data_IF_043137344464
#
_entry.id   IF_043137344464
#
_cell.length_a   1.000
_cell.length_b   1.000
_cell.length_c   1.000
_cell.angle_alpha   90.00
_cell.angle_beta   90.00
_cell.angle_gamma   90.00
#
_symmetry.space_group_name_H-M   'P 1'
#
loop_
_entity.id
_entity.type
_entity.pdbx_description
1 polymer ?
#
# COMPACT_ATOMS: atom_id res chain seq x y z
N UNK A 1 72.10 -9.10 23.00
CA UNK A 1 71.50 -8.73 21.40
C UNK A 1 69.75 -8.87 21.09
N UNK A 2 69.23 -8.90 22.47
CA UNK A 2 67.43 -9.44 21.94
C UNK A 2 66.71 -8.39 22.60
N UNK A 3 67.09 -7.14 22.50
CA UNK A 3 66.20 -5.82 23.04
C UNK A 3 65.85 -5.35 21.33
N UNK A 4 66.36 -5.83 20.71
CA UNK A 4 65.90 -5.16 19.20
C UNK A 4 65.08 -6.26 18.58
N UNK A 5 64.91 -7.12 19.07
CA UNK A 5 64.28 -8.51 18.41
C UNK A 5 62.32 -8.37 18.86
N UNK A 6 62.42 -7.68 20.19
CA UNK A 6 60.98 -7.29 20.61
C UNK A 6 60.14 -6.58 19.04
N UNK A 7 60.37 -5.59 19.18
CA UNK A 7 59.85 -4.78 18.02
C UNK A 7 59.63 -4.94 17.01
N UNK A 8 60.67 -5.82 16.14
CA UNK A 8 60.95 -5.94 14.98
C UNK A 8 59.81 -7.23 14.74
N UNK A 9 59.58 -8.12 16.31
CA UNK A 9 58.69 -9.31 16.01
C UNK A 9 57.20 -8.57 16.03
N UNK A 10 57.13 -7.75 16.89
CA UNK A 10 55.35 -6.77 17.13
C UNK A 10 55.01 -6.44 15.82
N UNK A 11 56.05 -5.61 15.06
CA UNK A 11 55.81 -5.12 13.64
C UNK A 11 55.37 -5.98 12.41
N UNK A 12 56.15 -7.60 12.62
CA UNK A 12 55.94 -8.23 11.73
C UNK A 12 54.61 -9.20 12.27
N UNK A 13 54.23 -9.30 13.55
CA UNK A 13 52.41 -9.49 13.78
C UNK A 13 51.91 -8.99 13.21
N UNK A 14 51.79 -7.38 13.54
CA UNK A 14 50.88 -6.36 12.65
C UNK A 14 50.75 -6.86 11.33
N UNK A 15 52.20 -6.97 10.62
CA UNK A 15 51.64 -6.69 9.21
C UNK A 15 51.15 -8.00 8.55
N UNK A 16 50.81 -9.33 9.09
CA UNK A 16 50.65 -10.96 9.36
C UNK A 16 49.14 -10.65 9.26
N UNK A 17 48.57 -9.98 10.32
CA UNK A 17 47.16 -9.92 10.30
C UNK A 17 46.10 -9.29 9.18
N UNK A 18 46.78 -8.74 8.17
CA UNK A 18 45.63 -8.01 7.17
C UNK A 18 44.71 -8.71 6.14
N UNK A 19 44.76 -10.12 6.59
CA UNK A 19 43.60 -10.66 5.70
C UNK A 19 41.98 -10.55 6.33
N UNK A 20 41.79 -9.50 6.63
CA UNK A 20 40.28 -9.38 6.90
C UNK A 20 39.32 -9.63 5.71
N UNK A 21 38.77 -10.73 5.45
CA UNK A 21 37.22 -10.69 4.62
C UNK A 21 36.54 -9.76 5.03
N UNK A 22 36.70 -8.77 4.12
CA UNK A 22 35.41 -7.76 4.15
C UNK A 22 34.09 -8.68 3.53
N UNK A 23 33.23 -8.42 4.61
CA UNK A 23 32.18 -8.94 3.92
C UNK A 23 31.21 -8.24 2.96
N UNK A 24 30.86 -9.38 2.24
CA UNK A 24 30.11 -8.46 1.08
C UNK A 24 28.94 -7.91 1.56
N UNK A 25 28.52 -6.74 2.16
CA UNK A 25 27.48 -6.07 2.38
C UNK A 25 26.81 -5.58 0.95
N UNK A 26 25.94 -7.04 0.82
CA UNK A 26 24.98 -6.11 -0.35
C UNK A 26 24.48 -5.17 -0.25
N UNK A 27 24.62 -4.07 -1.06
CA UNK A 27 24.54 -2.37 -0.67
C UNK A 27 23.08 -2.32 -0.95
N UNK A 28 22.19 -2.22 -0.35
CA UNK A 28 20.89 -1.75 -0.02
C UNK A 28 20.20 -1.71 -1.82
N UNK A 29 19.96 -2.35 -2.65
CA UNK A 29 19.45 -1.94 -3.51
C UNK A 29 18.36 -0.96 -3.44
N UNK A 30 18.64 -0.12 -3.53
CA UNK A 30 18.04 1.25 -3.49
C UNK A 30 17.12 0.88 -3.51
N UNK A 31 15.32 0.68 -3.17
CA UNK A 31 14.29 1.06 -2.93
C UNK A 31 13.93 1.54 -4.08
N UNK A 32 13.80 2.05 -5.39
CA UNK A 32 13.43 2.79 -5.89
C UNK A 32 12.01 3.05 -5.76
N UNK A 33 11.56 4.44 -4.65
CA UNK A 33 10.77 4.46 -4.51
C UNK A 33 9.52 4.41 -4.90
N UNK A 34 8.71 3.45 -4.65
CA UNK A 34 7.91 3.26 -5.42
C UNK A 34 6.54 4.48 -5.12
N UNK A 35 6.13 5.32 -5.77
CA UNK A 35 5.38 5.65 -5.70
C UNK A 35 4.47 5.13 -4.88
N UNK A 36 3.59 5.95 -3.79
CA UNK A 36 2.67 5.43 -2.71
C UNK A 36 1.47 5.29 -3.76
N UNK A 37 1.19 3.97 -4.26
CA UNK A 37 0.16 3.63 -4.53
C UNK A 37 -1.35 3.73 -3.90
N UNK A 38 -1.55 5.21 -3.80
CA UNK A 38 -2.84 5.86 -3.72
C UNK A 38 -3.96 5.13 -4.26
N UNK A 39 -3.79 4.09 -5.24
CA UNK A 39 -4.98 3.46 -6.05
C UNK A 39 -6.40 3.68 -4.72
N UNK A 40 -7.32 4.39 -5.47
CA UNK A 40 -8.90 4.79 -5.30
C UNK A 40 -9.24 3.26 -5.04
N UNK A 41 -9.77 2.56 -3.23
CA UNK A 41 -10.21 1.60 -2.97
C UNK A 41 -11.51 1.42 -2.94
N UNK A 42 -12.40 0.64 -2.92
CA UNK A 42 -13.93 0.53 -2.40
C UNK A 42 -14.07 -0.44 -1.68
N UNK A 43 -14.85 -0.30 -0.64
CA UNK A 43 -15.67 -1.11 0.09
C UNK A 43 -16.98 -1.35 0.40
N UNK A 44 -17.97 -2.17 0.07
CA UNK A 44 -19.08 -2.87 -0.08
C UNK A 44 -19.75 -3.35 0.83
N UNK A 45 -20.66 -2.88 1.58
CA UNK A 45 -21.22 -3.77 2.97
C UNK A 45 -22.75 -3.76 2.47
N UNK A 46 -23.91 -4.89 2.81
CA UNK A 46 -23.26 -6.19 2.29
C UNK A 46 -23.27 -6.27 1.13
N UNK A 47 -22.59 -7.49 0.89
CA UNK A 47 -22.28 -7.82 -1.05
C UNK A 47 -23.73 -8.20 -1.47
N UNK A 48 -24.24 -9.01 -0.56
CA UNK A 48 -25.26 -9.46 -1.34
C UNK A 48 -26.64 -8.87 -0.52
N UNK A 49 -27.53 -8.50 -1.09
CA UNK A 49 -28.53 -7.62 0.06
C UNK A 49 -30.11 -7.84 -0.87
N UNK A 50 -31.14 -8.22 -0.59
CA UNK A 50 -32.42 -8.22 -1.07
C UNK A 50 -33.32 -6.65 -1.63
N UNK A 51 -33.85 -6.91 -2.22
CA UNK A 51 -34.19 -5.47 -2.45
C UNK A 51 -34.83 -4.55 -1.55
N UNK A 52 -34.61 -3.57 -1.36
CA UNK A 52 -35.16 -2.67 -0.52
C UNK A 52 -34.34 -2.82 1.13
N UNK A 53 -33.12 -3.60 0.53
CA UNK A 53 -32.47 -3.59 1.53
C UNK A 53 -31.27 -2.14 1.61
N UNK A 54 -30.52 -2.26 2.96
CA UNK A 54 -29.85 -0.89 2.95
C UNK A 54 -28.06 -1.85 2.46
N UNK A 55 -27.35 -1.01 1.71
CA UNK A 55 -26.23 -1.26 1.22
C UNK A 55 -25.63 -0.01 1.50
N UNK A 56 -24.56 -0.11 2.27
CA UNK A 56 -22.92 1.01 2.24
C UNK A 56 -21.93 0.48 1.38
N UNK A 57 -21.55 1.65 1.35
CA UNK A 57 -20.20 2.00 0.14
C UNK A 57 -19.14 3.29 0.94
N UNK A 58 -18.11 2.23 1.10
CA UNK A 58 -16.86 2.92 1.96
C UNK A 58 -15.90 3.06 1.17
N UNK A 59 -15.30 4.16 0.94
CA UNK A 59 -14.38 4.41 -0.30
C UNK A 59 -12.84 5.27 0.50
N UNK A 60 -11.76 5.21 -0.09
CA UNK A 60 -10.44 5.54 0.38
C UNK A 60 -9.41 5.88 -0.38
N UNK A 61 -8.82 6.57 -0.28
CA UNK A 61 -7.36 7.44 -1.54
C UNK A 61 -8.01 7.75 -2.28
N UNK A 62 -9.02 8.85 -2.11
CA UNK A 62 -9.49 10.01 -3.46
C UNK A 62 -9.55 11.12 -3.07
N UNK A 63 -9.32 11.73 -3.79
CA UNK A 63 -8.72 12.92 -3.80
C UNK A 63 -10.11 14.22 -3.43
N UNK A 64 -9.65 14.54 -2.04
CA UNK A 64 -10.27 15.55 -1.44
C UNK A 64 -11.09 15.96 -1.92
N UNK A 65 -12.58 16.61 -1.86
CA UNK A 65 -13.56 17.35 -2.67
C UNK A 65 -14.03 17.36 -4.09
N UNK A 66 -13.77 15.81 -4.42
CA UNK A 66 -14.22 14.96 -4.90
C UNK A 66 -15.75 14.38 -5.14
N UNK A 67 -16.44 14.88 -6.08
CA UNK A 67 -17.66 14.35 -6.19
C UNK A 67 -18.00 12.83 -6.57
N UNK A 68 -18.08 11.77 -5.91
CA UNK A 68 -18.33 10.17 -6.08
C UNK A 68 -19.58 10.06 -6.31
N UNK A 69 -20.18 9.82 -7.82
CA UNK A 69 -21.33 9.42 -7.96
C UNK A 69 -21.04 7.30 -7.73
N UNK A 70 -22.47 6.77 -7.29
CA UNK A 70 -22.53 5.34 -6.76
C UNK A 70 -23.38 4.88 -7.90
N UNK A 71 -23.30 4.13 -8.39
CA UNK A 71 -24.43 3.81 -9.90
C UNK A 71 -24.12 1.81 -9.67
N UNK A 72 -25.43 1.28 -10.00
CA UNK A 72 -25.40 -0.05 -9.71
C UNK A 72 -25.18 -0.26 -11.21
N UNK A 73 -25.11 -1.11 -11.84
CA UNK A 73 -24.31 -1.68 -13.28
C UNK A 73 -24.64 -2.89 -12.94
N UNK A 74 -24.99 -4.08 -13.83
CA UNK A 74 -25.28 -5.62 -14.14
C UNK A 74 -26.29 -5.93 -15.05
N UNK A 75 -26.47 -7.34 -14.94
CA UNK A 75 -27.42 -7.88 -15.04
C UNK A 75 -28.04 -8.97 -14.32
N UNK A 76 -29.51 -8.35 -14.05
CA UNK A 76 -30.54 -9.25 -13.49
C UNK A 76 -31.60 -10.58 -14.05
N UNK A 77 -31.21 -11.68 -13.50
CA UNK A 77 -32.07 -12.64 -14.71
C UNK A 77 -32.37 -12.32 -16.24
N UNK A 78 -31.19 -12.08 -16.91
CA UNK A 78 -30.90 -11.51 -17.98
C UNK A 78 -31.29 -10.10 -18.46
N UNK A 79 -31.69 -9.52 -17.80
CA UNK A 79 -32.19 -8.04 -17.82
C UNK A 79 -31.15 -7.66 -17.39
N UNK A 80 -30.91 -6.53 -18.40
CA UNK A 80 -29.81 -5.23 -17.93
C UNK A 80 -30.28 -4.16 -17.32
N UNK A 81 -29.48 -4.49 -16.04
CA UNK A 81 -29.86 -3.26 -14.82
C UNK A 81 -28.75 -1.95 -14.97
N UNK A 82 -29.42 -1.14 -14.55
CA UNK A 82 -28.60 0.45 -14.47
C UNK A 82 -29.30 1.56 -13.91
N UNK A 83 -28.56 1.60 -12.59
CA UNK A 83 -29.10 2.96 -11.99
C UNK A 83 -28.41 3.72 -11.26
N UNK A 84 -28.64 5.19 -11.21
CA UNK A 84 -27.60 6.16 -10.02
C UNK A 84 -28.37 5.87 -8.51
N UNK A 85 -27.23 5.60 -7.40
CA UNK A 85 -28.26 5.26 -6.44
C UNK A 85 -27.72 6.11 -5.08
N UNK A 86 -26.66 6.77 -5.14
CA UNK A 86 -26.27 7.93 -4.25
C UNK A 86 -25.09 9.07 -5.13
N UNK A 87 -25.05 10.23 -4.15
CA UNK A 87 -23.94 11.32 -4.73
C UNK A 87 -23.59 11.71 -3.05
N UNK A 88 -22.47 11.55 -3.19
CA UNK A 88 -21.42 11.91 -1.79
C UNK A 88 -20.41 12.72 -2.24
N UNK A 89 -19.24 13.41 -1.50
CA UNK A 89 -18.43 14.16 -1.83
C UNK A 89 -17.25 13.20 -0.59
N UNK A 90 -16.14 13.24 -1.39
CA UNK A 90 -15.13 13.45 -0.35
C UNK A 90 -14.09 13.82 0.69
N UNK A 91 -14.10 13.46 1.55
CA UNK A 91 -13.72 14.60 3.09
C UNK A 91 -12.02 14.76 2.55
N UNK A 92 -11.47 15.39 3.59
CA UNK A 92 -10.45 16.34 4.09
C UNK A 92 -9.17 14.94 3.71
N UNK A 93 -9.14 13.77 4.46
CA UNK A 93 -8.66 12.80 4.32
C UNK A 93 -8.77 11.61 2.84
N UNK A 94 -9.45 11.80 1.98
CA UNK A 94 -9.54 10.94 0.91
C UNK A 94 -10.51 9.75 1.05
N UNK A 95 -11.48 10.11 2.10
CA UNK A 95 -12.47 9.11 2.48
C UNK A 95 -13.63 9.48 2.38
N UNK A 96 -14.40 8.88 1.46
CA UNK A 96 -16.28 8.64 1.60
C UNK A 96 -16.99 7.56 1.89
N UNK A 97 -18.33 8.21 2.48
CA UNK A 97 -19.34 7.28 2.96
C UNK A 97 -20.59 7.35 1.95
N UNK A 98 -20.95 6.55 1.30
CA UNK A 98 -22.70 6.57 1.18
C UNK A 98 -23.55 5.12 1.15
N UNK A 99 -24.70 5.55 1.21
CA UNK A 99 -25.38 4.05 1.72
C UNK A 99 -26.55 4.29 0.77
N UNK A 100 -27.35 3.31 0.05
CA UNK A 100 -28.68 3.30 -0.88
C UNK A 100 -29.27 2.21 -0.49
N UNK A 101 -31.11 2.15 -0.97
CA UNK A 101 -31.42 1.14 -1.39
C UNK A 101 -31.75 0.27 -2.69
N UNK A 102 -31.53 -1.12 -2.36
CA UNK A 102 -31.70 -1.90 -3.33
C UNK A 102 -32.70 -1.83 -3.83
N UNK A 103 -32.50 -1.55 -5.66
CA UNK A 103 -33.78 -1.24 -6.30
C UNK A 103 -35.00 -2.60 -6.55
N UNK A 104 -36.05 -2.13 -6.46
CA UNK A 104 -36.61 -3.39 -7.04
C UNK A 104 -37.01 -4.02 -8.34
#
# INVERSE_FOLDING_TARGET
MSWLLLPVLLALMMVTSGCIVQPIVAGEQGALPLPPSTEPIIVIAPIAAASGDTVSVGGAGWLAGDTVYVNLEGNQDGVPVGAALAVTTVDAEGRFMASFKVPL
#
